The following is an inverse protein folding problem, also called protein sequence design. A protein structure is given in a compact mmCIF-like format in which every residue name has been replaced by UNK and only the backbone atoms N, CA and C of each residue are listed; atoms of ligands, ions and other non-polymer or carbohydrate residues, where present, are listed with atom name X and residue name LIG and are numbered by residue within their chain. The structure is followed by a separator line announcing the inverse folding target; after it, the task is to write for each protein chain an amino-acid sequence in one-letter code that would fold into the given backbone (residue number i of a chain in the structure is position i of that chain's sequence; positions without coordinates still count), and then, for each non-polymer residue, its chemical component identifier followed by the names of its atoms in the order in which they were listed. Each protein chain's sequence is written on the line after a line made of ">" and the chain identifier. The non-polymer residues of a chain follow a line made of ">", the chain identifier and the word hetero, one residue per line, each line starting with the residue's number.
data_IF_444854055438
#
_entry.id   IF_444854055438
#
_cell.length_a   1.000
_cell.length_b   1.000
_cell.length_c   1.000
_cell.angle_alpha   90.00
_cell.angle_beta   90.00
_cell.angle_gamma   90.00
#
_symmetry.space_group_name_H-M   'P 1'
#
loop_
_entity.id
_entity.type
_entity.pdbx_description
1 polymer ?
#
# COMPACT_ATOMS: atom_id res chain seq x y z
N UNK A 1 30.87 -16.79 -50.86
CA UNK A 1 31.58 -15.70 -50.76
C UNK A 1 32.32 -15.90 -49.31
N UNK A 2 33.76 -15.73 -49.45
CA UNK A 2 34.42 -16.24 -48.29
C UNK A 2 35.95 -15.44 -48.19
N UNK A 3 35.80 -14.23 -46.94
CA UNK A 3 37.33 -13.67 -46.62
C UNK A 3 37.67 -14.18 -45.54
N UNK A 4 38.66 -15.09 -45.31
CA UNK A 4 39.71 -15.30 -43.96
C UNK A 4 41.02 -14.61 -44.50
N UNK A 5 40.91 -14.21 -43.54
CA UNK A 5 42.80 -13.63 -43.19
C UNK A 5 43.31 -14.28 -41.41
N UNK A 6 44.07 -14.94 -41.41
CA UNK A 6 44.90 -15.89 -40.71
C UNK A 6 45.95 -15.45 -40.39
N UNK A 7 46.90 -15.37 -39.27
CA UNK A 7 48.24 -15.62 -39.16
C UNK A 7 48.99 -14.44 -38.10
N UNK A 8 49.92 -14.16 -37.73
CA UNK A 8 50.88 -15.77 -36.94
C UNK A 8 51.52 -14.80 -35.90
N UNK A 9 51.73 -15.45 -34.74
CA UNK A 9 52.75 -15.29 -33.50
C UNK A 9 54.02 -15.82 -33.99
N UNK A 10 55.48 -15.82 -33.76
CA UNK A 10 56.32 -16.27 -33.14
C UNK A 10 57.16 -15.56 -31.98
N UNK A 11 58.38 -16.26 -31.45
CA UNK A 11 58.41 -17.30 -30.85
C UNK A 11 59.62 -17.09 -29.49
N UNK A 12 59.42 -17.68 -28.61
CA UNK A 12 60.23 -18.61 -27.53
C UNK A 12 61.65 -17.78 -27.29
N UNK A 13 62.14 -17.68 -25.86
CA UNK A 13 63.26 -18.20 -24.80
C UNK A 13 63.26 -17.27 -23.53
N UNK A 14 63.64 -17.35 -22.61
CA UNK A 14 63.90 -18.77 -21.68
C UNK A 14 64.22 -18.23 -20.34
N UNK A 15 63.93 -19.19 -19.27
CA UNK A 15 64.41 -19.07 -18.04
C UNK A 15 63.59 -19.01 -16.73
N UNK A 16 63.43 -20.24 -15.84
CA UNK A 16 63.88 -20.57 -14.63
C UNK A 16 62.48 -20.58 -13.67
N UNK A 17 61.94 -21.71 -13.22
CA UNK A 17 61.51 -21.68 -12.16
C UNK A 17 62.10 -21.71 -10.79
N UNK A 18 61.48 -22.41 -9.89
CA UNK A 18 59.48 -22.96 -9.19
C UNK A 18 59.79 -21.72 -7.93
N UNK A 19 58.00 -21.70 -7.56
CA UNK A 19 57.67 -21.67 -6.48
C UNK A 19 55.89 -22.52 -6.27
N UNK A 20 55.42 -23.27 -6.04
CA UNK A 20 54.42 -23.78 -6.18
C UNK A 20 53.25 -23.57 -4.71
N UNK A 21 52.58 -24.25 -4.57
CA UNK A 21 51.37 -24.61 -5.31
C UNK A 21 49.97 -23.74 -4.49
N UNK A 22 49.36 -23.39 -5.71
CA UNK A 22 48.21 -22.61 -5.46
C UNK A 22 46.39 -24.05 -5.11
N UNK A 23 45.77 -23.35 -4.44
CA UNK A 23 45.19 -24.82 -3.85
C UNK A 23 43.62 -24.61 -4.56
N UNK A 24 43.15 -25.90 -4.20
CA UNK A 24 41.94 -26.20 -5.10
C UNK A 24 40.60 -24.71 -4.93
N UNK A 25 40.11 -24.30 -6.23
CA UNK A 25 38.92 -23.27 -5.92
C UNK A 25 37.94 -24.53 -6.25
N UNK A 26 37.68 -25.25 -5.08
CA UNK A 26 36.25 -25.93 -4.97
C UNK A 26 35.21 -24.53 -4.08
N UNK A 27 34.46 -24.10 -4.66
CA UNK A 27 32.92 -24.30 -4.57
C UNK A 27 31.71 -22.78 -5.54
N UNK A 28 30.90 -23.54 -5.52
CA UNK A 28 29.49 -22.93 -5.38
C UNK A 28 28.78 -21.55 -6.55
N UNK A 29 28.48 -22.13 -7.58
CA UNK A 29 27.60 -21.44 -8.45
C UNK A 29 26.18 -20.22 -6.74
N UNK A 30 25.92 -19.10 -7.12
CA UNK A 30 25.08 -18.42 -6.03
C UNK A 30 24.00 -18.51 -6.47
N UNK A 31 23.16 -19.69 -6.30
CA UNK A 31 21.74 -19.95 -6.34
C UNK A 31 21.25 -18.82 -5.56
N UNK A 32 20.81 -17.58 -6.40
CA UNK A 32 19.92 -16.46 -6.03
C UNK A 32 18.59 -17.02 -5.17
N UNK A 33 18.85 -17.26 -4.13
CA UNK A 33 17.66 -17.59 -3.03
C UNK A 33 16.16 -16.68 -3.09
N UNK A 34 15.61 -16.97 -4.36
CA UNK A 34 14.18 -15.98 -4.60
C UNK A 34 13.39 -16.01 -3.47
N UNK A 35 13.70 -15.06 -2.56
CA UNK A 35 13.00 -15.22 -0.98
C UNK A 35 11.51 -14.57 -2.01
N UNK A 36 10.25 -15.13 -1.26
CA UNK A 36 9.38 -15.30 -1.88
C UNK A 36 8.33 -14.30 -2.13
N UNK A 37 8.13 -13.71 -2.94
CA UNK A 37 7.12 -12.96 -3.94
C UNK A 37 5.76 -13.36 -3.55
N UNK A 38 4.85 -12.79 -2.74
CA UNK A 38 3.62 -13.07 -2.71
C UNK A 38 2.83 -13.17 -3.77
N UNK A 39 2.85 -14.05 -4.63
CA UNK A 39 1.85 -14.19 -5.97
C UNK A 39 0.44 -14.62 -5.41
N UNK A 40 -0.82 -13.77 -5.89
CA UNK A 40 -1.78 -14.60 -6.47
C UNK A 40 -3.13 -13.40 -6.17
N UNK A 41 -3.26 -13.04 -6.88
CA UNK A 41 -5.20 -13.37 -7.70
C UNK A 41 -6.10 -11.61 -7.28
N UNK A 42 -6.01 -11.01 -8.76
CA UNK A 42 -7.54 -9.68 -8.77
C UNK A 42 -8.43 -9.92 -8.00
N UNK A 43 -8.62 -8.08 -8.15
CA UNK A 43 -9.84 -7.39 -7.81
C UNK A 43 -9.85 -7.08 -6.59
N UNK A 44 -10.30 -6.15 -6.31
CA UNK A 44 -11.49 -4.78 -7.18
C UNK A 44 -11.32 -3.46 -6.33
N UNK A 45 -10.24 -2.40 -6.28
CA UNK A 45 -10.53 -1.13 -5.71
C UNK A 45 -11.98 -0.56 -6.05
N UNK A 46 -12.67 0.06 -5.05
CA UNK A 46 -13.55 1.00 -5.18
C UNK A 46 -13.41 1.60 -6.39
N UNK A 47 -14.07 1.43 -7.84
CA UNK A 47 -13.70 2.33 -8.52
C UNK A 47 -14.96 3.79 -8.20
N UNK A 48 -14.07 4.83 -8.56
CA UNK A 48 -15.29 6.14 -8.15
C UNK A 48 -16.18 5.54 -9.24
N UNK A 49 -17.29 5.62 -9.75
CA UNK A 49 -17.85 5.42 -11.08
C UNK A 49 -17.49 6.14 -11.80
N UNK A 50 -16.91 5.85 -13.15
CA UNK A 50 -17.37 7.07 -14.07
C UNK A 50 -18.88 7.30 -14.88
N UNK A 51 -19.14 8.77 -14.45
CA UNK A 51 -20.34 8.85 -15.52
C UNK A 51 -20.08 9.46 -16.85
N UNK A 52 -19.94 7.83 -18.13
CA UNK A 52 -20.63 8.40 -18.96
C UNK A 52 -21.99 8.79 -19.36
N UNK A 53 -21.70 9.95 -20.10
CA UNK A 53 -22.79 10.72 -21.20
C UNK A 53 -24.05 9.96 -21.78
N UNK A 54 -24.60 10.37 -21.14
CA UNK A 54 -25.78 10.47 -22.79
C UNK A 54 -26.40 11.84 -23.07
N UNK A 55 -26.50 12.42 -24.27
CA UNK A 55 -26.45 13.60 -24.69
C UNK A 55 -27.68 12.84 -25.41
N UNK A 56 -28.62 13.38 -25.69
CA UNK A 56 -29.83 13.74 -26.71
C UNK A 56 -30.82 14.55 -26.84
N UNK A 57 -31.06 15.44 -28.05
CA UNK A 57 -31.06 16.96 -28.01
C UNK A 57 -32.96 17.68 -27.39
N UNK A 58 -32.46 18.82 -27.18
CA UNK A 58 -33.68 19.62 -27.11
C UNK A 58 -34.25 20.09 -28.04
N UNK A 59 -35.68 19.90 -28.54
CA UNK A 59 -36.97 20.13 -29.19
C UNK A 59 -38.39 20.66 -28.72
N UNK A 60 -39.09 21.78 -29.19
CA UNK A 60 -39.40 22.74 -28.50
C UNK A 60 -41.28 22.72 -27.85
N UNK A 61 -41.87 22.74 -26.76
CA UNK A 61 -43.17 23.66 -27.06
C UNK A 61 -44.22 23.39 -26.17
N UNK A 62 -45.08 24.38 -25.75
CA UNK A 62 -45.95 24.13 -24.33
C UNK A 62 -47.22 23.44 -25.37
N UNK A 63 -48.09 22.72 -23.90
CA UNK A 63 -49.49 23.09 -23.88
C UNK A 63 -50.38 22.84 -22.55
N UNK A 64 -51.15 24.03 -22.37
CA UNK A 64 -52.13 24.69 -20.66
C UNK A 64 -53.53 23.72 -21.24
N UNK A 65 -53.82 22.96 -20.34
CA UNK A 65 -55.07 23.06 -19.82
C UNK A 65 -55.23 22.31 -18.40
N UNK A 66 -56.57 22.48 -18.00
CA UNK A 66 -56.65 23.51 -16.93
C UNK A 66 -57.50 22.62 -15.65
N UNK A 67 -57.32 23.00 -14.47
CA UNK A 67 -57.54 22.73 -13.25
C UNK A 67 -59.73 22.88 -13.01
N UNK A 68 -60.01 21.91 -12.71
CA UNK A 68 -61.08 22.26 -11.80
C UNK A 68 -60.87 21.95 -10.18
N UNK A 69 -61.39 22.62 -9.11
CA UNK A 69 -61.18 23.10 -8.20
C UNK A 69 -61.97 21.96 -6.71
N UNK A 70 -61.09 21.73 -6.05
CA UNK A 70 -62.07 21.28 -4.65
C UNK A 70 -61.72 19.39 -4.26
N UNK A 71 -60.77 19.25 -3.56
CA UNK A 71 -61.10 18.64 -2.09
C UNK A 71 -60.02 18.81 -0.94
N UNK A 72 -60.08 18.57 -0.03
CA UNK A 72 -59.51 19.25 0.82
C UNK A 72 -57.89 18.79 1.47
N UNK A 73 -57.05 18.69 2.02
CA UNK A 73 -55.92 17.63 2.94
C UNK A 73 -56.49 16.79 3.37
N UNK A 74 -55.29 15.88 3.74
CA UNK A 74 -54.92 16.04 4.84
C UNK A 74 -52.77 15.92 4.43
N UNK A 75 -52.40 16.47 4.99
CA UNK A 75 -50.75 15.78 5.68
C UNK A 75 -50.23 14.82 4.61
N UNK A 76 -49.27 16.23 3.65
CA UNK A 76 -48.01 15.44 2.86
C UNK A 76 -46.90 15.66 4.02
N UNK A 77 -46.52 14.15 4.01
CA UNK A 77 -45.37 13.08 4.99
C UNK A 77 -44.18 13.78 4.21
N UNK A 78 -43.64 14.99 5.20
CA UNK A 78 -42.18 15.60 4.69
C UNK A 78 -41.24 14.14 4.52
N UNK A 79 -40.81 13.84 3.40
CA UNK A 79 -39.60 13.04 3.43
C UNK A 79 -38.59 13.26 3.72
N UNK A 80 -38.37 12.58 4.93
CA UNK A 80 -37.03 12.85 6.04
C UNK A 80 -35.97 12.55 4.68
N UNK A 81 -35.65 13.87 4.35
CA UNK A 81 -34.22 13.32 4.04
C UNK A 81 -33.43 13.30 4.99
N UNK A 82 -32.73 11.89 4.90
CA UNK A 82 -32.47 11.64 5.80
C UNK A 82 -30.91 12.06 5.75
N UNK A 83 -30.77 12.71 6.50
CA UNK A 83 -29.59 13.48 6.82
C UNK A 83 -29.31 13.58 8.10
N UNK A 84 -28.94 11.92 8.58
CA UNK A 84 -28.28 11.73 10.06
C UNK A 84 -27.16 12.49 10.21
N UNK A 85 -26.95 13.08 11.26
CA UNK A 85 -25.59 13.83 12.13
C UNK A 85 -24.55 13.21 11.13
N UNK A 86 -23.69 13.29 10.18
CA UNK A 86 -22.50 12.65 9.99
C UNK A 86 -21.65 12.93 11.48
N UNK A 87 -20.90 11.88 12.19
CA UNK A 87 -20.07 11.95 13.13
C UNK A 87 -18.92 13.06 12.41
N UNK A 88 -18.71 13.68 13.77
CA UNK A 88 -17.76 15.03 13.59
C UNK A 88 -16.23 14.47 12.66
N UNK A 89 -15.90 13.34 13.09
CA UNK A 89 -15.00 12.60 12.68
C UNK A 89 -14.64 12.45 10.61
N UNK A 90 -16.05 11.97 10.02
CA UNK A 90 -16.21 11.76 8.70
C UNK A 90 -16.71 13.36 8.11
N UNK A 91 -17.12 14.17 9.05
CA UNK A 91 -16.99 15.33 8.08
C UNK A 91 -15.84 16.18 7.96
N UNK A 92 -14.55 16.29 9.16
CA UNK A 92 -13.12 16.63 9.14
C UNK A 92 -12.63 15.65 7.89
N UNK A 93 -12.81 13.81 7.90
CA UNK A 93 -12.67 13.21 6.77
C UNK A 93 -12.26 13.66 5.10
N UNK A 94 -13.72 14.08 5.09
CA UNK A 94 -14.36 14.42 3.77
C UNK A 94 -14.06 16.03 3.39
N UNK A 95 -13.68 16.68 4.26
CA UNK A 95 -12.51 18.38 4.29
C UNK A 95 -11.26 18.17 3.70
N UNK A 96 -10.68 17.46 4.63
CA UNK A 96 -9.34 16.61 4.00
C UNK A 96 -9.59 16.17 2.67
N UNK A 97 -10.18 15.09 2.21
CA UNK A 97 -10.25 14.77 0.77
C UNK A 97 -10.39 15.97 0.00
N UNK A 98 -11.16 16.92 0.33
CA UNK A 98 -11.22 17.90 -0.67
C UNK A 98 -10.84 19.01 -0.84
N UNK A 99 -9.86 19.23 0.30
CA UNK A 99 -8.21 20.43 -0.05
C UNK A 99 -7.34 19.33 -0.50
N UNK A 100 -7.10 17.70 -0.63
CA UNK A 100 -6.33 17.43 -1.08
C UNK A 100 -6.18 16.83 -2.84
N UNK A 101 -8.21 16.84 -3.19
CA UNK A 101 -8.00 16.56 -4.58
C UNK A 101 -7.70 18.35 -5.03
N UNK A 102 -7.98 19.54 -4.41
CA UNK A 102 -7.69 21.26 -4.77
C UNK A 102 -5.52 20.96 -5.24
N UNK A 103 -5.22 19.87 -4.39
CA UNK A 103 -3.91 20.02 -4.65
C UNK A 103 -3.32 19.15 -6.05
N UNK A 104 -4.47 18.39 -6.38
CA UNK A 104 -3.97 17.92 -7.66
C UNK A 104 -4.09 18.42 -8.75
N UNK A 105 -3.57 17.95 -9.85
CA UNK A 105 -4.03 18.35 -11.57
C UNK A 105 -5.30 18.22 -12.00
N UNK A 106 -5.71 18.82 -12.37
CA UNK A 106 -7.16 18.09 -13.15
C UNK A 106 -7.62 16.46 -13.77
N UNK A 107 -6.27 16.45 -14.32
CA UNK A 107 -5.80 15.20 -14.73
C UNK A 107 -5.50 14.02 -14.25
N UNK A 108 -5.57 14.31 -12.75
CA UNK A 108 -5.22 13.18 -11.67
C UNK A 108 -5.95 12.36 -10.54
N UNK A 109 -6.27 11.24 -10.18
CA UNK A 109 -6.83 11.05 -9.49
C UNK A 109 -6.36 10.35 -8.24
N UNK A 110 -7.25 10.52 -7.09
CA UNK A 110 -6.58 9.87 -5.96
C UNK A 110 -7.39 8.34 -6.53
N UNK A 111 -6.37 7.38 -5.92
CA UNK A 111 -6.49 5.93 -5.83
C UNK A 111 -6.85 5.56 -4.50
N UNK A 112 -5.99 6.09 -3.56
CA UNK A 112 -6.21 5.88 -1.90
C UNK A 112 -5.81 7.05 -1.47
N UNK A 113 -6.47 7.32 -0.26
CA UNK A 113 -5.70 8.30 0.90
C UNK A 113 -5.58 7.44 1.91
N UNK A 114 -4.32 7.53 2.21
CA UNK A 114 -4.18 6.58 4.02
C UNK A 114 -3.36 7.70 4.76
N UNK A 115 -3.98 7.56 6.18
CA UNK A 115 -3.78 8.56 6.76
C UNK A 115 -2.80 7.75 7.98
N UNK A 116 -1.28 8.42 7.80
CA UNK A 116 -0.23 7.92 9.09
C UNK A 116 -0.09 8.49 10.24
N UNK A 117 0.26 7.64 11.20
CA UNK A 117 1.42 8.19 12.51
C UNK A 117 2.19 8.94 12.11
N UNK A 118 1.82 10.35 12.87
CA UNK A 118 2.65 11.41 13.18
C UNK A 118 3.42 11.35 14.31
N UNK A 119 4.76 11.74 13.80
CA UNK A 119 5.49 12.14 15.33
C UNK A 119 5.37 13.00 16.17
N UNK A 120 4.77 14.21 15.87
CA UNK A 120 4.39 15.38 16.31
C UNK A 120 3.01 16.07 16.39
N UNK A 121 1.81 14.94 16.98
CA UNK A 121 1.16 16.11 17.22
C UNK A 121 0.29 17.57 17.16
N UNK A 122 -0.59 17.83 17.51
CA UNK A 122 -1.96 17.76 16.22
C UNK A 122 -1.78 17.35 14.95
N UNK A 123 -0.28 17.71 14.29
CA UNK A 123 -0.14 17.37 12.81
C UNK A 123 -0.78 16.05 12.34
N UNK A 124 -1.66 16.28 11.11
CA UNK A 124 -2.21 14.58 10.36
C UNK A 124 -1.43 15.11 8.94
N UNK A 125 -1.13 13.04 9.09
CA UNK A 125 -0.36 13.41 7.72
C UNK A 125 -1.39 12.36 6.47
N UNK A 126 -0.88 12.48 5.71
CA UNK A 126 -1.74 11.44 4.34
C UNK A 126 -1.02 11.30 3.77
N UNK A 127 -0.70 10.08 3.17
CA UNK A 127 -0.22 9.27 2.00
C UNK A 127 -1.40 9.05 0.93
N UNK A 128 -0.72 9.89 0.01
CA UNK A 128 -2.04 9.50 -1.30
C UNK A 128 -0.99 8.81 -2.42
N UNK A 129 -2.14 7.30 -2.68
CA UNK A 129 -1.55 6.96 -4.22
C UNK A 129 -2.04 7.40 -5.30
N UNK A 130 -1.56 8.40 -6.48
CA UNK A 130 -2.23 9.26 -7.01
C UNK A 130 -1.78 8.47 -8.47
N UNK A 131 -2.59 8.42 -9.53
CA UNK A 131 -2.67 8.07 -11.05
C UNK A 131 -2.88 9.07 -11.83
N UNK A 132 -2.25 9.11 -13.09
CA UNK A 132 -3.01 10.38 -14.21
C UNK A 132 -3.65 9.31 -15.27
N UNK A 133 -4.41 10.03 -15.89
CA UNK A 133 -5.69 9.78 -16.97
C UNK A 133 -4.65 10.02 -18.41
N UNK A 134 -3.98 10.85 -18.40
CA UNK A 134 -3.03 11.75 -19.52
C UNK A 134 -2.56 10.43 -19.98
N UNK A 135 -2.56 9.43 -19.83
CA UNK A 135 -1.92 7.92 -20.99
C UNK A 135 -2.84 6.60 -20.64
N UNK A 136 -3.63 6.61 -21.32
CA UNK A 136 -4.75 5.42 -21.27
C UNK A 136 -3.99 4.16 -21.29
N UNK A 137 -2.67 4.20 -21.88
CA UNK A 137 -1.74 3.02 -22.04
C UNK A 137 -1.07 2.78 -20.41
N UNK A 138 -0.44 4.20 -20.11
CA UNK A 138 0.29 3.51 -19.12
C UNK A 138 -0.23 3.74 -17.57
N UNK A 139 -0.18 3.18 -16.91
CA UNK A 139 -0.61 3.42 -15.27
C UNK A 139 0.40 4.09 -14.71
N UNK A 140 0.84 5.15 -15.07
CA UNK A 140 1.99 5.79 -13.96
C UNK A 140 1.23 6.21 -12.75
N UNK A 141 1.99 6.37 -11.89
CA UNK A 141 1.36 6.35 -10.17
C UNK A 141 2.83 7.13 -9.47
N UNK A 142 2.16 8.09 -8.49
CA UNK A 142 2.91 9.17 -7.91
C UNK A 142 2.45 8.76 -6.70
N UNK A 143 3.55 8.29 -5.39
CA UNK A 143 3.14 8.69 -4.07
C UNK A 143 3.36 9.86 -3.54
N UNK A 144 2.44 10.65 -3.77
CA UNK A 144 2.07 12.16 -2.50
C UNK A 144 1.86 12.26 -0.83
N UNK A 145 3.09 12.45 -0.59
CA UNK A 145 2.59 12.83 1.27
C UNK A 145 2.29 14.10 1.05
N UNK A 146 1.36 14.68 2.21
CA UNK A 146 0.41 15.69 2.31
C UNK A 146 0.37 15.71 4.30
N UNK A 147 0.78 17.09 4.22
CA UNK A 147 0.63 17.49 5.76
C UNK A 147 -0.27 18.30 5.60
N UNK A 148 -1.01 18.07 6.82
CA UNK A 148 -2.16 19.20 7.76
C UNK A 148 -1.39 19.58 9.27
N UNK A 149 -1.22 21.28 9.13
CA UNK A 149 -0.85 21.56 10.44
C UNK A 149 -1.53 20.91 11.64
N UNK A 150 -3.06 21.15 11.29
CA UNK A 150 -4.22 20.83 12.64
C UNK A 150 -4.83 20.18 11.65
N UNK A 151 -6.35 19.31 12.99
CA UNK A 151 -7.52 18.79 11.93
C UNK A 151 -8.58 19.70 11.67
N UNK A 152 -8.30 20.72 11.71
CA UNK A 152 -9.24 22.04 11.41
C UNK A 152 -8.29 22.35 10.24
N UNK A 153 -7.27 22.52 9.99
CA UNK A 153 -6.61 23.40 8.81
C UNK A 153 -7.61 23.34 7.56
N UNK A 154 -8.10 24.54 7.35
CA UNK A 154 -7.88 24.91 6.18
C UNK A 154 -7.12 24.96 4.57
N UNK A 155 -6.34 24.43 5.16
CA UNK A 155 -5.41 23.91 3.97
C UNK A 155 -4.56 23.23 4.00
N UNK A 156 -3.70 22.26 3.10
CA UNK A 156 -2.83 21.40 3.52
C UNK A 156 -1.34 21.23 2.06
N UNK A 157 -0.49 20.99 2.72
CA UNK A 157 0.90 21.12 1.95
C UNK A 157 1.40 19.98 1.87
N UNK A 158 2.56 20.18 0.22
CA UNK A 158 2.66 18.80 0.10
C UNK A 158 4.35 18.66 0.32
N UNK A 159 4.93 17.31 1.48
CA UNK A 159 5.78 17.04 1.99
C UNK A 159 6.80 16.15 1.40
N UNK A 160 6.09 14.92 0.01
CA UNK A 160 6.97 13.80 -0.57
C UNK A 160 6.16 13.89 -1.60
N UNK A 161 6.92 13.65 -2.93
CA UNK A 161 6.86 12.73 -3.67
C UNK A 161 7.34 11.81 -4.42
N UNK A 162 7.35 10.52 -4.34
CA UNK A 162 7.93 9.31 -4.64
C UNK A 162 7.03 8.69 -5.81
N UNK A 163 7.90 8.70 -7.30
CA UNK A 163 7.23 7.77 -7.94
C UNK A 163 7.40 6.81 -8.07
N UNK A 164 6.79 5.93 -8.54
CA UNK A 164 6.76 4.84 -8.78
C UNK A 164 7.45 3.99 -10.36
N UNK A 165 8.35 3.48 -10.11
CA UNK A 165 8.96 2.57 -11.24
C UNK A 165 8.71 0.86 -10.98
N UNK A 166 9.46 0.88 -12.31
CA UNK A 166 9.55 -1.10 -12.55
C UNK A 166 10.40 -1.67 -11.51
N UNK A 167 11.26 -0.70 -10.55
CA UNK A 167 11.88 -1.25 -9.66
C UNK A 167 11.69 -1.14 -8.07
N UNK A 168 10.15 -0.62 -8.08
CA UNK A 168 9.60 -0.75 -7.01
C UNK A 168 9.76 -1.77 -6.58
N UNK A 169 10.02 -1.51 -4.83
CA UNK A 169 9.51 -3.11 -4.08
C UNK A 169 9.29 -2.34 -2.78
N UNK A 170 8.27 -3.12 -2.09
CA UNK A 170 7.65 -2.50 -0.99
C UNK A 170 7.86 -3.81 -0.02
N UNK A 171 8.16 -3.25 1.35
CA UNK A 171 8.45 -4.49 2.72
C UNK A 171 7.89 -4.13 3.84
N UNK A 172 7.85 -4.63 4.64
CA UNK A 172 6.92 -4.40 6.15
C UNK A 172 7.77 -4.05 7.18
N UNK A 173 8.33 -3.64 8.25
CA UNK A 173 9.07 -2.92 8.73
C UNK A 173 8.87 -4.05 9.98
N UNK A 174 7.41 -4.59 10.40
CA UNK A 174 7.52 -5.52 11.48
C UNK A 174 6.86 -4.44 13.00
N UNK A 175 6.92 -3.46 12.60
CA UNK A 175 5.94 -2.46 13.45
C UNK A 175 4.80 -1.81 12.95
N UNK A 176 4.04 -2.48 12.24
CA UNK A 176 3.03 -1.95 11.71
C UNK A 176 2.53 -0.93 10.34
N UNK A 177 4.74 -0.92 10.06
CA UNK A 177 4.44 -0.02 8.92
C UNK A 177 5.19 -0.77 7.75
N UNK A 178 5.35 0.35 6.81
CA UNK A 178 5.82 -0.59 5.50
C UNK A 178 6.87 0.09 4.62
N UNK A 179 8.01 0.25 4.14
CA UNK A 179 8.96 0.61 3.47
C UNK A 179 8.44 0.44 1.48
N UNK A 180 8.97 1.78 1.11
CA UNK A 180 8.32 1.40 -0.25
C UNK A 180 9.78 1.91 -1.43
N UNK A 181 10.72 1.18 -1.53
CA UNK A 181 11.72 2.06 -2.24
C UNK A 181 11.72 1.53 -3.91
N UNK A 182 11.51 3.13 -4.22
CA UNK A 182 11.37 3.25 -5.76
C UNK A 182 12.71 4.39 -6.09
N UNK A 183 13.50 3.59 -7.44
CA UNK A 183 14.51 4.43 -8.34
C UNK A 183 15.84 5.33 -7.25
N UNK A 184 16.12 3.98 -6.31
CA UNK A 184 17.13 4.36 -5.26
C UNK A 184 16.49 4.79 -4.01
N UNK A 185 15.29 5.36 -3.91
CA UNK A 185 15.09 6.53 -2.52
C UNK A 185 14.02 5.28 -2.10
N UNK A 186 14.47 5.21 -0.83
CA UNK A 186 13.41 4.28 0.13
C UNK A 186 12.92 5.13 1.47
N UNK A 187 11.37 5.11 1.70
CA UNK A 187 10.87 5.69 2.67
C UNK A 187 10.07 4.76 3.29
N UNK A 188 9.77 5.22 4.24
CA UNK A 188 8.60 4.43 5.59
C UNK A 188 7.51 5.05 5.83
N UNK A 189 6.39 4.25 5.78
CA UNK A 189 4.85 4.63 6.11
C UNK A 189 4.50 3.77 7.15
N UNK A 190 3.90 4.67 8.32
CA UNK A 190 3.30 3.84 9.66
C UNK A 190 1.52 4.32 9.31
N UNK A 191 1.07 3.76 8.88
CA UNK A 191 -0.37 3.43 9.01
C UNK A 191 -1.10 3.91 10.34
N UNK A 192 -2.04 4.45 10.56
CA UNK A 192 -2.70 4.31 12.04
C UNK A 192 -3.44 3.12 12.64
N UNK A 193 -3.61 2.37 11.07
CA UNK A 193 -4.64 1.22 11.33
C UNK A 193 -4.27 0.14 10.48
N UNK A 194 -4.05 -1.18 10.95
CA UNK A 194 -4.10 -2.74 10.34
C UNK A 194 -4.75 -2.38 9.15
N UNK A 195 -6.63 -1.90 9.28
CA UNK A 195 -7.16 -1.56 8.00
C UNK A 195 -6.46 -0.53 6.93
N UNK A 196 -6.20 0.26 7.46
CA UNK A 196 -4.98 1.60 6.52
C UNK A 196 -3.88 0.96 5.40
N UNK A 197 -3.46 0.28 6.62
CA UNK A 197 -1.97 -0.65 6.15
C UNK A 197 -2.33 -1.86 5.02
N UNK A 198 -3.21 -2.53 5.36
CA UNK A 198 -3.72 -3.76 4.61
C UNK A 198 -4.54 -2.85 2.80
N UNK A 199 -5.28 -2.02 2.86
CA UNK A 199 -5.92 -0.90 1.98
C UNK A 199 -5.04 -0.61 1.27
N UNK A 200 -3.72 -0.13 1.95
CA UNK A 200 -2.68 0.68 1.45
C UNK A 200 -1.47 -0.55 0.51
N UNK A 201 -1.15 -1.23 0.98
CA UNK A 201 -0.32 -2.25 0.48
C UNK A 201 -1.38 -3.22 -0.68
N UNK A 202 -2.28 -3.07 -0.88
CA UNK A 202 -3.29 -3.90 -1.62
C UNK A 202 -2.97 -2.68 -3.12
N UNK A 203 -3.58 -1.50 -3.23
CA UNK A 203 -3.20 -0.36 -3.72
C UNK A 203 -1.68 -0.39 -4.55
N UNK A 204 -0.83 -0.37 -3.61
CA UNK A 204 0.51 -0.04 -3.95
C UNK A 204 1.33 -1.46 -4.77
N UNK A 205 0.55 -2.58 -4.27
CA UNK A 205 1.06 -3.81 -5.42
C UNK A 205 0.15 -4.03 -6.39
N UNK A 206 -0.95 -3.36 -6.74
CA UNK A 206 -1.76 -2.99 -7.76
C UNK A 206 -0.79 -2.15 -8.76
N UNK A 207 0.03 -0.85 -7.99
CA UNK A 207 0.64 -0.29 -8.80
C UNK A 207 1.97 -0.68 -9.65
N UNK A 208 2.50 -1.47 -8.63
CA UNK A 208 4.19 -1.89 -8.79
C UNK A 208 3.74 -2.57 -9.92
N UNK A 209 2.93 -3.94 -9.52
CA UNK A 209 2.58 -4.80 -11.07
C UNK A 209 2.12 -3.96 -11.87
N UNK A 210 1.34 -2.88 -12.07
CA UNK A 210 1.11 -1.87 -13.53
C UNK A 210 2.49 -1.47 -13.75
N UNK A 211 3.54 -0.70 -13.08
CA UNK A 211 4.75 -0.06 -13.46
C UNK A 211 5.59 -0.86 -13.87
N UNK A 212 5.60 -2.57 -13.29
CA UNK A 212 6.54 -3.48 -14.14
C UNK A 212 6.11 -3.95 -15.54
N UNK A 213 4.62 -3.91 -15.65
CA UNK A 213 4.09 -4.47 -16.68
C UNK A 213 4.31 -3.14 -18.13
N UNK A 214 4.46 -1.82 -17.80
CA UNK A 214 4.79 -1.10 -18.37
C UNK A 214 6.08 -0.54 -18.32
N UNK A 215 6.48 -1.34 -17.80
CA UNK A 215 8.66 -1.00 -18.23
C UNK A 215 8.74 0.69 -17.81
N UNK A 216 8.34 0.83 -16.45
CA UNK A 216 8.59 2.57 -16.05
C UNK A 216 9.80 2.24 -15.83
N UNK A 217 11.24 3.20 -16.47
CA UNK A 217 12.21 3.42 -15.92
C UNK A 217 12.67 4.86 -15.67
N UNK A 218 13.73 4.93 -14.83
CA UNK A 218 14.03 6.34 -14.11
C UNK A 218 14.69 6.75 -15.31
N UNK A 219 14.26 8.47 -15.87
CA UNK A 219 15.11 9.17 -16.54
C UNK A 219 14.45 9.25 -18.33
N UNK A 220 13.41 8.01 -18.47
CA UNK A 220 12.39 8.02 -19.83
C UNK A 220 11.49 9.12 -19.62
N UNK A 221 10.41 8.86 -20.59
CA UNK A 221 9.56 10.31 -20.84
C UNK A 221 8.36 9.70 -19.87
N UNK A 222 8.16 8.71 -18.79
CA UNK A 222 7.22 8.22 -18.15
C UNK A 222 7.12 9.40 -16.89
N UNK A 223 6.27 9.27 -15.82
CA UNK A 223 6.29 9.69 -15.00
C UNK A 223 6.78 11.47 -14.72
N UNK A 224 7.12 12.33 -15.96
CA UNK A 224 7.64 12.94 -16.80
C UNK A 224 6.73 14.41 -15.19
N UNK A 225 5.11 13.76 -15.65
CA UNK A 225 4.23 15.17 -14.90
C UNK A 225 4.48 14.58 -12.93
N UNK A 226 5.23 14.03 -12.82
CA UNK A 226 5.46 13.60 -10.84
C UNK A 226 6.15 15.40 -10.58
N UNK A 227 7.35 16.27 -11.98
CA UNK A 227 8.30 16.87 -11.53
C UNK A 227 7.17 18.53 -11.09
N UNK A 228 6.21 18.12 -11.72
CA UNK A 228 5.20 19.36 -11.14
C UNK A 228 4.62 19.21 -10.37
N UNK A 229 4.65 18.35 -9.28
CA UNK A 229 4.47 18.19 -7.83
C UNK A 229 5.73 18.42 -6.80
N UNK A 230 6.68 17.87 -7.72
CA UNK A 230 8.15 18.00 -7.39
C UNK A 230 8.76 19.60 -6.99
N UNK A 231 8.36 20.49 -7.73
CA UNK A 231 8.53 21.94 -7.99
C UNK A 231 7.37 22.55 -6.61
N UNK A 232 6.45 21.75 -6.11
CA UNK A 232 5.32 22.47 -5.22
C UNK A 232 5.68 21.78 -3.50
N UNK A 233 6.96 21.64 -3.37
CA UNK A 233 6.81 20.98 -2.24
C UNK A 233 6.59 22.44 -0.94
N UNK A 234 6.12 22.23 -0.31
CA UNK A 234 5.70 23.35 0.48
C UNK A 234 5.59 23.19 2.05
N UNK A 235 6.06 22.08 1.92
CA UNK A 235 5.91 21.63 3.48
C UNK A 235 6.86 21.79 4.49
N UNK A 236 6.83 22.57 5.74
CA UNK A 236 8.04 22.97 6.48
C UNK A 236 9.41 21.82 6.46
N UNK A 237 9.98 22.59 6.99
CA UNK A 237 11.57 21.65 6.89
C UNK A 237 11.40 20.58 7.77
N UNK A 238 10.74 20.45 8.86
CA UNK A 238 10.42 19.52 9.87
C UNK A 238 9.70 18.33 9.42
N UNK A 239 8.56 19.24 8.62
CA UNK A 239 7.63 18.13 8.29
C UNK A 239 8.82 16.88 6.78
N UNK A 240 9.29 17.54 5.78
CA UNK A 240 9.97 16.94 5.00
C UNK A 240 11.34 16.47 5.38
N UNK A 241 12.02 16.97 6.88
CA UNK A 241 12.58 15.73 7.55
C UNK A 241 12.20 14.58 7.47
N UNK A 242 10.87 14.59 8.38
CA UNK A 242 10.26 13.22 8.68
C UNK A 242 9.84 12.27 7.43
N UNK A 243 9.36 13.00 6.56
CA UNK A 243 8.77 12.50 4.94
C UNK A 243 10.10 11.92 4.47
N UNK A 244 11.54 12.80 4.71
CA UNK A 244 12.46 11.97 4.32
C UNK A 244 13.53 10.98 5.47
N UNK A 245 13.15 11.10 6.53
CA UNK A 245 13.34 9.77 7.36
C UNK A 245 13.66 8.06 6.86
N UNK A 246 14.74 7.60 6.68
CA UNK A 246 14.93 6.47 6.26
C UNK A 246 15.01 5.53 7.64
N UNK A 247 14.58 4.42 7.24
CA UNK A 247 14.63 3.13 8.25
C UNK A 247 16.17 3.52 8.71
N UNK A 248 16.77 3.26 9.78
CA UNK A 248 17.76 2.56 10.12
C UNK A 248 17.41 1.26 9.82
N UNK A 249 18.09 1.05 8.17
CA UNK A 249 17.84 -0.31 7.50
C UNK A 249 19.39 -1.23 8.38
N UNK A 250 18.58 -1.14 9.84
CA UNK A 250 19.79 -2.30 10.16
C UNK A 250 18.63 -3.39 9.38
N UNK A 251 19.69 -4.12 8.24
CA UNK A 251 19.78 -5.05 7.75
C UNK A 251 19.50 -5.93 8.79
N UNK A 252 18.98 -6.35 9.48
CA UNK A 252 18.56 -7.74 10.29
C UNK A 252 18.86 -9.01 9.68
N UNK A 253 20.26 -9.06 9.20
CA UNK A 253 20.41 -10.42 9.40
C UNK A 253 19.46 -11.28 10.64
N UNK A 254 18.78 -12.63 10.32
CA UNK A 254 17.72 -12.34 11.32
C UNK A 254 19.05 -12.54 12.57
N UNK A 255 18.60 -12.12 13.42
CA UNK A 255 19.62 -10.99 14.60
C UNK A 255 20.10 -12.41 15.27
N UNK A 256 21.46 -13.03 14.66
CA UNK A 256 21.89 -14.69 14.93
C UNK A 256 21.19 -15.23 15.87
N UNK A 257 19.99 -15.78 15.60
CA UNK A 257 19.21 -16.39 16.65
C UNK A 257 20.27 -17.24 17.22
N UNK A 258 19.94 -16.92 18.49
CA UNK A 258 20.50 -18.37 18.93
C UNK A 258 19.92 -19.06 19.29
N UNK A 259 20.52 -20.40 18.11
CA UNK A 259 19.47 -21.57 17.54
C UNK A 259 18.92 -22.18 18.67
N UNK A 260 17.24 -20.87 19.22
CA UNK A 260 16.68 -21.59 19.68
C UNK A 260 16.39 -23.03 18.93
N UNK A 261 15.98 -24.27 19.63
CA UNK A 261 15.60 -25.54 19.04
C UNK A 261 14.57 -25.17 17.97
N UNK A 262 15.14 -25.17 16.60
CA UNK A 262 13.62 -24.98 15.86
C UNK A 262 12.12 -25.54 16.42
N UNK A 263 12.16 -26.41 16.90
CA UNK A 263 10.73 -27.02 17.75
C UNK A 263 10.08 -25.91 18.33
N UNK A 264 11.19 -24.88 19.15
CA UNK A 264 10.20 -23.85 20.12
C UNK A 264 9.75 -22.66 19.64
N UNK A 265 10.77 -22.59 18.14
CA UNK A 265 10.13 -21.34 17.40
C UNK A 265 8.80 -21.67 16.65
N UNK A 266 8.93 -22.82 15.98
CA UNK A 266 7.18 -23.49 15.74
C UNK A 266 6.27 -23.37 16.13
N UNK A 267 6.49 -24.42 17.32
CA UNK A 267 5.11 -23.38 18.52
C UNK A 267 5.32 -22.53 19.02
N UNK A 268 5.77 -21.71 19.31
CA UNK A 268 5.63 -20.47 19.41
C UNK A 268 4.85 -19.76 18.06
N UNK A 269 5.45 -19.95 17.06
CA UNK A 269 4.56 -19.56 15.55
C UNK A 269 3.17 -20.23 16.09
N UNK A 270 2.66 -21.21 16.15
CA UNK A 270 2.02 -22.22 16.46
C UNK A 270 0.73 -21.51 17.32
N UNK A 271 1.98 -21.45 18.34
CA UNK A 271 0.91 -20.49 19.30
C UNK A 271 0.26 -19.20 18.89
N UNK A 272 1.00 -18.29 18.54
CA UNK A 272 0.56 -17.09 17.83
C UNK A 272 -0.28 -17.38 16.94
N UNK A 273 -0.41 -18.26 15.87
CA UNK A 273 -1.50 -18.42 15.11
C UNK A 273 -2.46 -18.82 15.53
N UNK A 274 -2.85 -19.55 16.63
CA UNK A 274 -4.15 -19.63 17.29
C UNK A 274 -4.63 -18.76 18.07
N UNK A 275 -4.01 -17.82 18.67
CA UNK A 275 -4.27 -16.68 19.50
C UNK A 275 -4.90 -15.74 18.39
N UNK A 276 -3.99 -15.35 17.48
CA UNK A 276 -3.53 -14.19 16.53
C UNK A 276 -5.61 -13.87 16.02
N UNK A 277 -5.91 -15.05 15.16
CA UNK A 277 -7.32 -14.80 14.72
C UNK A 277 -8.36 -14.79 16.19
N UNK A 278 -9.04 -14.94 17.24
CA UNK A 278 -9.38 -14.19 17.93
C UNK A 278 -9.06 -12.91 18.68
N UNK A 279 -7.57 -12.32 18.67
CA UNK A 279 -7.50 -10.92 19.09
C UNK A 279 -8.12 -10.41 17.53
N UNK A 280 -7.62 -10.70 16.57
CA UNK A 280 -8.18 -10.22 15.12
C UNK A 280 -9.93 -9.58 15.36
N UNK A 281 -10.57 -11.35 16.00
CA UNK A 281 -11.70 -10.86 15.60
C UNK A 281 -12.55 -9.71 16.52
N UNK A 282 -11.86 -9.99 17.75
CA UNK A 282 -12.15 -8.85 18.85
C UNK A 282 -11.77 -7.47 18.95
N UNK A 283 -11.15 -7.26 18.15
CA UNK A 283 -9.98 -5.55 17.77
C UNK A 283 -11.31 -5.08 17.00
N UNK A 284 -11.39 -3.84 16.65
CA UNK A 284 -11.76 -3.04 15.89
C UNK A 284 -10.67 -2.81 14.64
N UNK A 285 -10.35 -3.60 13.37
CA UNK A 285 -9.38 -3.32 12.40
C UNK A 285 -9.40 -1.90 11.92
N UNK A 286 -10.28 -1.09 11.93
CA UNK A 286 -10.33 0.34 11.71
C UNK A 286 -9.05 1.06 12.68
N UNK A 287 -9.11 1.09 14.00
CA UNK A 287 -8.71 1.74 14.91
C UNK A 287 -7.33 1.24 15.20
N UNK A 288 -7.47 -0.12 15.18
CA UNK A 288 -6.05 -1.00 16.07
C UNK A 288 -4.93 -1.10 15.77
N UNK A 289 -3.58 -0.87 15.79
CA UNK A 289 -2.18 -0.57 15.05
C UNK A 289 -2.02 -2.16 15.66
N UNK A 290 -0.94 -2.42 15.00
CA UNK A 290 -0.09 -3.85 14.49
C UNK A 290 0.97 -4.07 16.17
N UNK A 291 1.47 -2.89 16.76
CA UNK A 291 1.85 -2.82 18.28
C UNK A 291 0.84 -2.84 18.98
N UNK A 292 -0.77 -2.79 19.20
CA UNK A 292 -1.84 -3.24 19.85
C UNK A 292 -2.05 -4.56 19.94
N UNK A 293 -1.81 -5.05 18.49
CA UNK A 293 -2.39 -6.25 18.53
C UNK A 293 -1.49 -7.04 19.23
N UNK A 294 0.40 -7.29 18.97
CA UNK A 294 1.20 -7.69 19.56
C UNK A 294 0.95 -7.79 20.96
N UNK A 295 0.75 -6.76 21.70
CA UNK A 295 0.71 -6.45 23.21
C UNK A 295 -0.42 -7.47 23.54
N UNK A 296 -1.72 -7.21 23.31
CA UNK A 296 -2.57 -8.16 23.19
C UNK A 296 -2.15 -10.04 23.36
N UNK A 297 -1.66 -10.16 21.90
CA UNK A 297 -0.98 -11.67 22.26
C UNK A 297 -0.15 -11.50 23.23
N UNK A 298 0.80 -10.72 23.59
CA UNK A 298 2.16 -10.72 24.94
C UNK A 298 1.00 -11.26 25.94
N UNK A 299 0.41 -10.56 26.45
CA UNK A 299 -0.76 -10.75 26.91
C UNK A 299 -1.45 -11.90 27.10
N UNK A 300 -1.81 -12.73 26.24
CA UNK A 300 -2.83 -14.07 26.17
C UNK A 300 -1.43 -15.11 26.45
N UNK A 301 -0.63 -14.89 25.55
CA UNK A 301 0.60 -15.85 25.88
C UNK A 301 1.59 -15.44 26.86
N UNK A 302 1.24 -14.97 27.59
CA UNK A 302 2.63 -14.16 28.90
C UNK A 302 4.13 -14.28 28.39
N UNK A 303 4.68 -14.08 27.21
CA UNK A 303 5.75 -13.86 26.89
C UNK A 303 5.91 -12.39 25.80
N UNK A 304 7.07 -11.99 25.70
CA UNK A 304 6.92 -11.21 24.98
C UNK A 304 7.99 -11.26 23.66
N UNK A 305 7.06 -11.09 22.51
CA UNK A 305 6.84 -11.05 20.94
C UNK A 305 7.53 -10.58 20.06
N UNK A 306 8.74 -9.60 20.94
CA UNK A 306 9.30 -8.77 19.99
C UNK A 306 10.35 -9.77 19.23
N UNK A 307 10.59 -10.42 19.05
CA UNK A 307 11.41 -11.12 18.04
C UNK A 307 10.53 -11.82 16.95
N UNK A 308 8.83 -12.05 16.82
CA UNK A 308 8.23 -12.15 16.25
C UNK A 308 7.53 -11.27 15.39
N UNK A 309 7.74 -9.86 15.56
CA UNK A 309 7.26 -8.28 15.51
C UNK A 309 6.67 -9.29 13.36
N UNK A 310 7.99 -9.08 12.58
CA UNK A 310 7.74 -9.21 11.03
C UNK A 310 6.53 -10.69 10.62
N UNK A 311 6.74 -11.77 11.81
CA UNK A 311 5.76 -12.86 11.51
C UNK A 311 4.53 -12.05 12.06
N UNK A 312 4.06 -11.80 13.10
CA UNK A 312 2.83 -11.36 13.51
C UNK A 312 2.28 -10.34 12.23
N UNK A 313 2.99 -9.66 11.45
CA UNK A 313 2.49 -8.44 10.77
C UNK A 313 2.26 -9.19 9.62
N UNK A 314 3.51 -10.56 8.81
CA UNK A 314 2.65 -10.80 7.65
C UNK A 314 1.51 -11.77 7.80
N UNK A 315 1.13 -12.37 9.16
CA UNK A 315 0.07 -13.21 9.56
C UNK A 315 -1.02 -12.87 9.62
N UNK A 316 -0.97 -11.52 10.03
CA UNK A 316 -2.52 -10.44 10.33
C UNK A 316 -2.66 -10.54 8.95
N UNK A 317 -1.23 -9.38 7.90
CA UNK A 317 -2.21 -9.44 6.82
C UNK A 317 -2.86 -11.09 5.84
N UNK A 318 -1.80 -11.51 6.19
CA UNK A 318 -2.53 -12.85 5.30
C UNK A 318 -3.89 -13.16 5.88
N UNK A 319 -4.26 -13.29 6.78
CA UNK A 319 -5.69 -13.21 7.82
C UNK A 319 -6.52 -12.29 7.37
N UNK A 320 -6.34 -10.77 7.10
CA UNK A 320 -6.98 -9.99 6.52
C UNK A 320 -7.73 -10.51 4.76
N UNK A 321 -6.04 -11.02 4.02
CA UNK A 321 -6.35 -11.43 2.79
C UNK A 321 -7.45 -12.56 2.77
N UNK A 322 -7.67 -13.07 3.85
CA UNK A 322 -8.49 -14.69 3.80
C UNK A 322 -10.09 -14.29 3.81
N UNK A 323 -10.31 -13.03 4.66
CA UNK A 323 -11.27 -12.42 5.48
C UNK A 323 -11.60 -11.51 3.96
N UNK A 324 -11.10 -11.03 3.47
CA UNK A 324 -11.60 -10.11 1.86
C UNK A 324 -12.01 -11.11 1.12
N UNK A 325 -11.32 -12.34 1.30
CA UNK A 325 -11.85 -13.48 0.55
C UNK A 325 -13.20 -14.13 0.34
N UNK A 326 -13.19 -14.65 1.91
CA UNK A 326 -14.33 -14.98 2.43
C UNK A 326 -15.89 -13.59 2.25
N UNK A 327 -15.71 -12.85 2.15
CA UNK A 327 -16.36 -11.25 2.15
C UNK A 327 -16.97 -11.64 0.53
N UNK A 328 -16.56 -11.94 0.13
CA UNK A 328 -16.95 -11.95 -1.59
C UNK A 328 -17.66 -13.08 -1.86
N UNK A 329 -19.59 -12.72 -1.57
CA UNK A 329 -20.33 -13.82 -1.77
C UNK A 329 -20.46 -13.84 -3.57
N UNK A 330 -20.02 -12.59 -4.00
CA UNK A 330 -20.49 -12.27 -5.45
C UNK A 330 -21.45 -10.92 -5.57
N UNK A 331 -22.01 -10.05 -6.36
CA UNK A 331 -22.73 -9.16 -6.56
C UNK A 331 -24.02 -9.01 -6.13
N UNK A 332 -24.37 -10.58 -6.69
CA UNK A 332 -26.77 -10.84 -6.04
C UNK A 332 -26.34 -12.19 -5.01
N UNK A 333 -25.41 -12.31 -4.20
CA UNK A 333 -25.98 -13.63 -3.35
C UNK A 333 -25.04 -13.47 -1.84
N UNK A 334 -25.61 -13.51 -0.88
CA UNK A 334 -25.14 -13.69 0.86
C UNK A 334 -25.67 -14.76 1.22
N UNK A 335 -24.36 -15.54 2.02
CA UNK A 335 -24.20 -16.07 3.14
C UNK A 335 -24.96 -17.32 3.59
N UNK A 336 -24.48 -18.74 3.43
CA UNK A 336 -24.55 -19.62 5.20
C UNK A 336 -23.29 -19.90 5.46
N UNK A 337 -23.76 -19.55 7.08
CA UNK A 337 -22.57 -19.98 7.86
C UNK A 337 -22.63 -21.40 8.57
N UNK A 338 -21.95 -22.48 8.57
CA UNK A 338 -22.20 -23.74 8.98
C UNK A 338 -20.84 -24.10 9.17
N UNK A 339 -20.25 -24.06 10.70
CA UNK A 339 -19.54 -24.88 11.49
C UNK A 339 -18.40 -25.34 10.97
N UNK A 340 -17.19 -25.09 11.01
CA UNK A 340 -16.34 -25.70 10.68
C UNK A 340 -15.15 -25.82 12.38
N UNK A 341 -16.22 -27.21 13.15
CA UNK A 341 -15.38 -27.61 14.27
C UNK A 341 -15.79 -29.03 13.89
N UNK A 342 -14.53 -29.57 13.32
CA UNK A 342 -14.66 -31.48 13.87
C UNK A 342 -12.85 -31.88 12.62
N UNK A 343 -12.71 -32.13 13.50
CA UNK A 343 -11.20 -33.31 12.69
C UNK A 343 -10.31 -32.45 13.09
N UNK A 344 -9.15 -32.42 13.96
CA UNK A 344 -7.99 -33.15 14.45
C UNK A 344 -7.80 -35.18 14.23
N UNK A 345 -6.70 -35.34 14.07
CA UNK A 345 -5.89 -35.76 14.70
C UNK A 345 -4.86 -34.90 15.56
#
# INVERSE_FOLDING_TARGET
>A
MALVTVSRSPPTSGHSTPVGPTDQASKRGSRLQRRQSFAVLRGAVLRLQDGEDEGEAAEAGPEVVERPPGEEQPHGDQTDDGHGPQSPRKQEQSQHLHLMVELLRPQDDIRLAAQLEAARPPRLRYLLVVSTREHLSRDETVLLGVDFPDSSSPSCTLGLVLPLWSDTQVYLDGDGGFSVTSGGQSRIFKPISIQTMWATLQVLHQACEAALGSGLVPGGSALTWAGHYQDRLSSDQSCLNEWMAMADLESLRPPSAKPGRPSEQEQMEQAIRAELWDVLDTSDLESVTSKEIRQALELRLGRPLEQYRDFIDNQMLLLMAQQDRASRIFPHLYLVSSSWRDSQP
#
